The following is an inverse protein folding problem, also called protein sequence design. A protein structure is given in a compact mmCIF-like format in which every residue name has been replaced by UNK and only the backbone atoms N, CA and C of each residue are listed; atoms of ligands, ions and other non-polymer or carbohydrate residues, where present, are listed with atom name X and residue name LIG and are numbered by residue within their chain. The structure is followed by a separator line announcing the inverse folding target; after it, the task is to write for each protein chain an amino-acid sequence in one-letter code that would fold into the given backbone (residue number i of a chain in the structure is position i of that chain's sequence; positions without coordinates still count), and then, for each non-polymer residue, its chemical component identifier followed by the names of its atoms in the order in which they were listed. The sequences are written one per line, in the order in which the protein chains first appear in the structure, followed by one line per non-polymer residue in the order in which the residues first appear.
data_IF_683626260681
#
_entry.id   IF_683626260681
#
_cell.length_a   1.000
_cell.length_b   1.000
_cell.length_c   1.000
_cell.angle_alpha   90.00
_cell.angle_beta   90.00
_cell.angle_gamma   90.00
#
_symmetry.space_group_name_H-M   'P 1'
#
loop_
_entity.id
_entity.type
_entity.pdbx_description
1 polymer ?
#
# COMPACT_ATOMS: atom_id res chain seq x y z
N UNK A 1 8.73 20.58 7.12
CA UNK A 1 9.45 19.33 6.42
C UNK A 1 8.43 17.91 6.68
N UNK A 2 7.81 17.08 5.97
CA UNK A 2 7.40 16.04 6.29
C UNK A 2 7.86 14.85 7.46
N UNK A 3 7.57 14.89 8.43
CA UNK A 3 8.56 13.82 9.28
C UNK A 3 8.85 13.18 8.76
N UNK A 4 9.93 12.65 8.67
CA UNK A 4 10.67 11.04 8.19
C UNK A 4 10.08 9.96 9.54
N UNK A 5 8.57 8.99 8.78
CA UNK A 5 8.39 8.18 9.70
C UNK A 5 9.36 6.85 9.59
N UNK A 6 9.28 6.14 11.01
CA UNK A 6 9.94 5.01 10.77
C UNK A 6 9.31 3.85 11.66
N UNK A 7 9.26 2.85 10.71
CA UNK A 7 8.94 2.03 11.58
C UNK A 7 9.42 0.90 12.60
N UNK A 8 8.78 0.55 13.48
CA UNK A 8 9.50 -0.27 14.45
C UNK A 8 8.45 -1.72 14.56
N UNK A 9 9.72 -2.86 14.39
CA UNK A 9 9.23 -3.78 14.33
C UNK A 9 8.62 -4.19 15.71
N UNK A 10 6.85 -4.64 15.66
CA UNK A 10 5.91 -5.15 17.08
C UNK A 10 6.10 -6.79 17.19
N UNK A 11 5.52 -7.67 18.05
CA UNK A 11 4.95 -8.86 17.98
C UNK A 11 4.16 -9.26 19.19
N UNK A 12 3.26 -10.03 18.73
CA UNK A 12 2.46 -10.74 20.28
C UNK A 12 2.93 -11.31 20.60
N UNK A 13 2.43 -11.82 22.12
CA UNK A 13 2.60 -12.97 22.57
C UNK A 13 2.78 -14.54 22.35
N UNK A 14 1.69 -14.49 21.22
CA UNK A 14 1.38 -15.49 19.96
C UNK A 14 2.60 -15.96 19.14
N UNK A 15 2.64 -14.64 18.66
CA UNK A 15 3.66 -14.78 17.50
C UNK A 15 4.85 -15.04 18.18
N UNK A 16 5.69 -14.04 18.46
CA UNK A 16 6.87 -13.85 19.29
C UNK A 16 7.83 -15.12 19.40
N UNK A 17 7.34 -16.43 19.73
CA UNK A 17 8.25 -17.40 20.07
C UNK A 17 8.40 -18.09 18.40
N UNK A 18 7.10 -17.96 17.11
CA UNK A 18 7.47 -18.68 15.99
C UNK A 18 8.21 -17.21 15.17
N UNK A 19 8.26 -16.45 15.68
CA UNK A 19 9.51 -14.95 15.00
C UNK A 19 11.24 -15.52 15.43
N UNK A 20 11.33 -16.21 16.54
CA UNK A 20 12.43 -16.47 17.49
C UNK A 20 12.74 -18.00 16.96
N UNK A 21 11.99 -18.67 16.33
CA UNK A 21 12.24 -19.80 15.37
C UNK A 21 13.26 -19.92 14.45
N UNK A 22 13.20 -18.72 13.36
CA UNK A 22 13.72 -18.42 12.30
C UNK A 22 15.30 -18.21 12.50
N UNK A 23 16.09 -18.63 11.31
CA UNK A 23 17.43 -18.20 11.32
C UNK A 23 17.46 -16.97 11.36
N UNK A 24 18.52 -16.73 12.11
CA UNK A 24 19.31 -15.01 12.71
C UNK A 24 17.83 -14.76 13.73
N UNK A 25 17.25 -15.23 14.25
CA UNK A 25 16.77 -14.38 15.52
C UNK A 25 17.54 -14.41 16.70
N UNK A 26 18.35 -15.13 16.55
CA UNK A 26 19.18 -15.23 18.01
C UNK A 26 19.51 -14.01 18.75
N UNK A 27 19.69 -13.07 18.22
CA UNK A 27 19.50 -11.62 19.23
C UNK A 27 18.26 -11.09 19.84
N UNK A 28 17.02 -11.81 19.51
CA UNK A 28 15.80 -11.84 20.60
C UNK A 28 15.65 -12.01 21.98
N UNK A 29 15.31 -11.37 22.74
CA UNK A 29 15.22 -11.33 24.09
C UNK A 29 14.45 -13.09 24.14
N UNK A 30 14.62 -14.02 25.43
CA UNK A 30 14.25 -15.76 25.60
C UNK A 30 12.98 -15.46 25.43
N UNK A 31 12.19 -14.67 25.91
CA UNK A 31 10.76 -14.48 26.38
C UNK A 31 10.29 -12.92 25.95
N UNK A 32 8.94 -13.12 25.48
CA UNK A 32 7.93 -12.10 25.11
C UNK A 32 8.06 -11.02 25.66
N UNK A 33 7.88 -11.42 26.87
CA UNK A 33 7.51 -10.72 28.59
C UNK A 33 9.09 -9.81 28.37
N UNK A 34 10.06 -10.22 28.47
CA UNK A 34 11.68 -9.69 28.21
C UNK A 34 11.70 -8.60 27.35
N UNK A 35 11.24 -8.92 26.01
CA UNK A 35 11.28 -7.71 24.92
C UNK A 35 10.23 -7.36 24.85
N UNK A 36 8.96 -7.48 25.71
CA UNK A 36 8.12 -6.46 25.92
C UNK A 36 8.43 -5.41 26.54
N UNK A 37 9.23 -5.28 27.82
CA UNK A 37 9.78 -4.89 28.75
C UNK A 37 10.80 -3.62 27.96
N UNK A 38 11.87 -4.44 27.32
CA UNK A 38 12.77 -3.19 26.62
C UNK A 38 11.61 -2.77 25.47
N UNK A 39 11.00 -3.03 25.06
CA UNK A 39 10.26 -2.41 23.87
C UNK A 39 9.28 -1.40 24.05
N UNK A 40 8.91 -1.32 25.71
CA UNK A 40 8.28 -0.21 26.39
C UNK A 40 9.03 0.32 26.94
N UNK A 41 10.43 0.13 27.47
CA UNK A 41 11.26 1.10 28.13
C UNK A 41 11.90 1.94 26.96
N UNK A 42 12.41 1.74 25.85
CA UNK A 42 12.87 2.16 24.56
C UNK A 42 11.75 2.99 24.02
N UNK A 43 10.48 3.25 24.94
CA UNK A 43 9.52 3.98 24.07
C UNK A 43 9.48 5.61 24.66
N UNK A 44 9.95 6.06 25.72
CA UNK A 44 10.31 7.21 26.69
C UNK A 44 11.16 7.55 25.36
N UNK A 45 12.32 7.05 25.18
CA UNK A 45 13.38 7.12 24.71
C UNK A 45 13.39 7.99 23.40
N UNK A 46 12.61 7.14 22.45
CA UNK A 46 11.85 7.11 20.89
C UNK A 46 11.15 8.54 21.19
N UNK A 47 10.20 8.92 21.92
CA UNK A 47 9.40 10.48 22.29
C UNK A 47 10.31 11.63 22.10
N UNK A 48 11.77 11.49 23.08
CA UNK A 48 12.64 12.02 23.29
C UNK A 48 13.02 12.83 22.56
N UNK A 49 13.56 11.94 21.13
CA UNK A 49 14.34 12.12 19.85
C UNK A 49 14.20 13.13 19.31
N UNK A 50 12.76 13.07 19.10
CA UNK A 50 11.74 13.94 18.42
C UNK A 50 11.86 14.41 16.32
N UNK A 51 13.58 13.32 16.26
CA UNK A 51 13.75 13.86 15.08
C UNK A 51 12.85 12.95 13.90
N UNK A 52 12.15 11.85 14.59
CA UNK A 52 11.05 11.14 13.77
C UNK A 52 10.35 10.61 14.51
N UNK A 53 8.82 10.84 13.56
CA UNK A 53 7.42 9.79 14.36
C UNK A 53 7.65 8.32 14.43
N UNK A 54 7.63 7.76 15.18
CA UNK A 54 7.72 6.13 15.13
C UNK A 54 5.97 5.36 15.00
N UNK A 55 5.99 4.72 14.19
CA UNK A 55 5.25 3.91 13.75
C UNK A 55 5.45 2.06 14.11
N UNK A 56 4.38 1.45 15.05
CA UNK A 56 4.58 0.06 15.46
C UNK A 56 3.83 -0.57 14.13
N UNK A 57 4.46 -1.44 13.55
CA UNK A 57 4.43 -2.32 12.96
C UNK A 57 4.13 -4.10 12.86
N UNK A 58 3.22 -4.67 13.42
CA UNK A 58 2.88 -5.98 13.62
C UNK A 58 3.62 -7.00 12.73
N UNK A 59 4.62 -7.39 13.39
CA UNK A 59 4.89 -8.48 12.01
C UNK A 59 4.52 -9.96 12.23
N UNK A 60 4.24 -10.72 11.39
CA UNK A 60 3.24 -11.95 11.42
C UNK A 60 4.21 -12.84 10.72
N UNK A 61 4.43 -13.73 11.36
CA UNK A 61 5.33 -15.41 11.40
C UNK A 61 5.13 -15.73 10.11
N UNK A 62 4.06 -15.92 9.57
CA UNK A 62 4.10 -16.83 8.04
C UNK A 62 4.48 -15.73 7.06
N UNK A 63 4.12 -14.61 7.03
CA UNK A 63 4.20 -13.48 6.09
C UNK A 63 5.23 -13.27 6.02
N UNK A 64 6.32 -12.94 7.20
CA UNK A 64 7.58 -12.63 7.39
C UNK A 64 8.22 -13.79 7.07
N UNK A 65 8.10 -14.99 7.26
CA UNK A 65 9.00 -15.71 6.75
C UNK A 65 9.08 -16.03 5.36
N UNK A 66 7.94 -16.04 4.70
CA UNK A 66 7.57 -15.85 3.31
C UNK A 66 8.50 -15.04 2.51
N UNK A 67 8.35 -13.31 2.75
CA UNK A 67 9.24 -12.40 2.52
C UNK A 67 11.05 -12.45 2.80
N UNK A 68 10.84 -13.16 4.06
CA UNK A 68 12.69 -14.04 4.26
C UNK A 68 12.91 -14.76 3.21
N UNK A 69 12.30 -16.11 2.98
CA UNK A 69 12.61 -16.73 1.73
C UNK A 69 12.47 -16.31 0.54
N UNK A 70 11.79 -15.48 0.18
CA UNK A 70 11.75 -14.70 -1.28
C UNK A 70 13.21 -13.99 -1.47
N UNK A 71 13.41 -13.17 -0.58
CA UNK A 71 14.76 -12.40 -0.57
C UNK A 71 16.33 -12.86 0.00
N UNK A 72 16.13 -14.74 0.20
CA UNK A 72 17.13 -15.04 0.96
C UNK A 72 17.35 -14.44 2.09
N UNK A 73 16.87 -13.84 2.63
CA UNK A 73 17.41 -13.43 4.37
C UNK A 73 17.30 -14.12 5.63
N UNK A 74 18.12 -14.31 6.41
CA UNK A 74 17.82 -14.69 7.77
C UNK A 74 17.16 -13.06 8.34
N UNK A 75 16.24 -13.31 9.39
CA UNK A 75 15.44 -13.11 10.41
C UNK A 75 16.25 -11.81 11.51
N UNK A 76 17.36 -11.46 10.97
CA UNK A 76 18.38 -10.48 11.73
C UNK A 76 17.38 -9.52 12.04
N UNK A 77 18.02 -8.52 13.59
CA UNK A 77 17.33 -7.23 13.99
C UNK A 77 17.20 -6.18 12.70
N UNK A 78 18.51 -6.15 11.68
CA UNK A 78 18.27 -5.59 10.49
C UNK A 78 17.31 -5.36 9.51
N UNK A 79 17.08 -7.04 9.35
CA UNK A 79 16.20 -7.54 8.53
C UNK A 79 14.60 -7.03 8.61
N UNK A 80 14.08 -7.32 9.75
CA UNK A 80 12.76 -7.54 11.03
C UNK A 80 12.78 -5.64 11.05
N UNK A 81 13.90 -4.90 10.97
CA UNK A 81 13.23 -3.25 10.79
C UNK A 81 13.15 -3.04 8.80
N UNK A 82 14.04 -4.11 8.43
CA UNK A 82 13.76 -3.19 7.04
C UNK A 82 12.27 -4.08 6.62
N UNK A 83 11.85 -5.31 6.98
CA UNK A 83 10.60 -6.11 6.51
C UNK A 83 9.44 -4.68 7.19
N UNK A 84 9.81 -4.57 8.52
CA UNK A 84 8.46 -3.21 8.98
C UNK A 84 8.38 -2.12 8.27
N UNK A 85 9.62 -1.25 7.96
CA UNK A 85 9.38 -0.46 7.04
C UNK A 85 8.78 -0.21 5.90
N UNK A 86 9.35 -1.70 4.87
CA UNK A 86 8.45 -1.98 3.52
C UNK A 86 6.52 -1.56 3.87
N UNK A 87 6.59 -2.81 4.90
CA UNK A 87 5.07 -3.15 5.01
C UNK A 87 4.86 -1.67 5.64
N UNK A 88 5.27 -0.95 6.17
CA UNK A 88 4.58 0.80 6.69
C UNK A 88 4.50 1.24 5.08
N UNK A 89 5.72 1.48 4.19
CA UNK A 89 5.23 2.36 2.97
C UNK A 89 4.59 1.62 2.18
N UNK A 90 4.45 0.66 1.78
CA UNK A 90 3.67 -0.55 1.27
C UNK A 90 1.52 -0.26 1.79
N UNK A 91 1.82 -0.01 3.13
CA UNK A 91 0.42 0.56 3.86
C UNK A 91 0.06 2.05 3.11
N UNK A 92 1.31 2.92 3.17
CA UNK A 92 0.96 4.45 2.69
C UNK A 92 0.64 4.63 1.32
N UNK A 93 1.36 3.59 0.62
CA UNK A 93 1.22 3.91 -0.92
C UNK A 93 -0.24 2.95 -1.28
N UNK A 94 -0.96 2.05 -0.58
CA UNK A 94 -2.41 2.07 -0.52
C UNK A 94 -3.13 3.34 -0.08
N UNK A 95 -3.27 3.95 1.37
CA UNK A 95 -3.76 5.02 1.98
C UNK A 95 -3.48 6.28 0.58
N UNK A 96 -2.20 6.31 0.00
CA UNK A 96 -2.48 7.80 -0.70
C UNK A 96 -3.39 7.66 -1.98
N UNK A 97 -3.01 6.23 -2.59
CA UNK A 97 -3.94 5.83 -3.83
C UNK A 97 -5.82 5.73 -3.69
N UNK A 98 -6.01 5.70 -2.32
CA UNK A 98 -7.05 5.30 -1.91
C UNK A 98 -7.90 6.84 -1.61
N UNK A 99 -6.83 7.64 -0.95
CA UNK A 99 -6.85 9.19 -1.25
C UNK A 99 -7.25 9.84 -2.53
N UNK A 100 -6.45 9.34 -3.34
CA UNK A 100 -5.69 10.18 -4.96
C UNK A 100 -7.45 9.50 -5.69
N UNK A 101 -8.26 8.23 -5.39
CA UNK A 101 -9.52 7.92 -6.18
C UNK A 101 -10.32 8.34 -5.52
N UNK A 102 -10.23 9.16 -3.91
CA UNK A 102 -11.60 9.72 -3.50
C UNK A 102 -11.70 10.97 -3.97
N UNK A 103 -10.48 11.66 -4.40
CA UNK A 103 -10.34 13.36 -5.17
C UNK A 103 -10.62 12.82 -6.27
N UNK A 104 -10.30 12.05 -7.25
CA UNK A 104 -11.11 11.94 -8.60
C UNK A 104 -12.59 11.88 -8.67
N UNK A 105 -12.79 10.78 -8.01
CA UNK A 105 -14.09 10.41 -7.42
C UNK A 105 -15.42 12.05 -7.30
N UNK A 106 -14.09 12.62 -6.23
CA UNK A 106 -15.33 13.90 -5.80
C UNK A 106 -14.98 14.88 -6.87
N UNK A 107 -14.44 15.27 -7.78
CA UNK A 107 -14.04 15.90 -8.97
C UNK A 107 -15.11 15.53 -10.21
N UNK A 108 -15.16 14.44 -10.16
CA UNK A 108 -16.15 13.41 -11.74
C UNK A 108 -17.49 13.30 -10.86
N UNK A 109 -18.06 13.63 -9.60
CA UNK A 109 -19.07 14.01 -8.78
C UNK A 109 -19.47 15.38 -8.73
N UNK A 110 -18.58 16.35 -9.08
CA UNK A 110 -19.29 17.55 -9.30
C UNK A 110 -19.67 17.95 -10.74
N UNK A 111 -19.77 17.84 -11.96
CA UNK A 111 -20.70 18.45 -12.87
C UNK A 111 -22.21 18.29 -12.69
N UNK A 112 -22.10 17.30 -11.74
CA UNK A 112 -23.96 17.25 -11.75
C UNK A 112 -24.75 18.53 -10.80
N UNK A 113 -24.21 18.90 -10.30
CA UNK A 113 -24.76 20.17 -9.04
C UNK A 113 -24.73 20.84 -9.34
N UNK A 114 -24.19 21.38 -10.78
CA UNK A 114 -24.57 23.03 -10.86
C UNK A 114 -25.09 22.59 -12.32
N UNK A 115 -25.50 21.76 -12.74
CA UNK A 115 -26.63 22.04 -14.26
C UNK A 115 -27.79 21.94 -13.76
N UNK A 116 -28.58 22.88 -13.45
CA UNK A 116 -30.28 23.11 -13.62
C UNK A 116 -30.37 23.18 -15.32
N UNK A 117 -31.21 22.31 -15.26
CA UNK A 117 -31.45 22.58 -16.82
C UNK A 117 -32.31 23.54 -16.92
N UNK A 118 -31.87 25.02 -17.80
CA UNK A 118 -33.14 26.04 -18.26
C UNK A 118 -33.73 25.28 -18.94
N UNK A 119 -35.60 25.18 -18.69
CA UNK A 119 -35.99 24.42 -19.77
C UNK A 119 -35.76 25.17 -21.06
N UNK A 120 -35.22 24.70 -21.96
CA UNK A 120 -35.47 24.82 -23.25
C UNK A 120 -36.12 24.10 -24.59
N UNK A 121 -37.24 24.43 -25.09
CA UNK A 121 -38.46 23.61 -25.53
C UNK A 121 -37.60 22.92 -26.47
N UNK A 122 -38.10 21.88 -26.93
CA UNK A 122 -37.66 20.78 -27.94
C UNK A 122 -38.29 21.18 -28.81
N UNK A 123 -37.24 21.31 -30.09
CA UNK A 123 -37.71 20.75 -31.35
C UNK A 123 -36.91 19.74 -32.46
N UNK A 124 -37.68 18.67 -32.71
CA UNK A 124 -37.18 17.26 -33.52
C UNK A 124 -36.45 17.82 -35.02
N UNK A 125 -35.70 17.37 -35.12
CA UNK A 125 -35.37 16.97 -36.83
C UNK A 125 -33.25 16.95 -36.60
N UNK A 126 -32.83 16.29 -37.41
CA UNK A 126 -32.58 15.28 -38.12
C UNK A 126 -31.60 14.49 -37.98
N UNK A 127 -31.12 13.44 -38.51
CA UNK A 127 -30.04 12.79 -38.93
C UNK A 127 -28.71 12.98 -39.18
N UNK A 128 -27.42 12.51 -38.38
CA UNK A 128 -26.46 12.49 -38.97
C UNK A 128 -24.90 11.99 -37.88
N UNK A 129 -24.70 10.66 -38.15
CA UNK A 129 -23.07 9.93 -37.83
C UNK A 129 -22.86 10.39 -36.32
N UNK A 130 -22.73 9.29 -35.67
CA UNK A 130 -22.04 9.17 -34.57
C UNK A 130 -21.44 7.72 -34.61
N UNK A 131 -21.03 7.15 -35.81
CA UNK A 131 -20.44 5.74 -36.60
C UNK A 131 -19.26 5.39 -36.42
N UNK A 132 -18.26 6.78 -36.52
CA UNK A 132 -17.14 6.46 -37.15
C UNK A 132 -15.95 6.30 -35.99
N UNK A 133 -15.98 7.25 -34.92
CA UNK A 133 -15.00 6.79 -33.99
C UNK A 133 -14.81 5.58 -33.69
N UNK A 134 -15.98 4.78 -33.37
CA UNK A 134 -15.55 3.66 -32.64
C UNK A 134 -15.24 2.14 -33.79
N UNK A 135 -15.34 2.38 -35.01
CA UNK A 135 -14.57 1.29 -36.44
C UNK A 135 -13.17 1.69 -36.02
N UNK A 136 -12.48 2.43 -35.83
CA UNK A 136 -11.31 2.80 -35.72
C UNK A 136 -10.25 2.48 -34.91
N UNK A 137 -10.48 2.14 -33.52
CA UNK A 137 -10.23 2.12 -32.57
C UNK A 137 -10.78 0.34 -32.27
N UNK A 138 -11.79 0.02 -32.51
CA UNK A 138 -11.73 -1.31 -32.29
C UNK A 138 -11.09 -2.25 -33.92
N UNK A 139 -10.32 -1.65 -35.08
CA UNK A 139 -9.66 -2.08 -36.28
C UNK A 139 -8.14 -2.51 -36.07
N UNK A 140 -7.81 -1.14 -35.15
CA UNK A 140 -6.00 -1.12 -34.52
C UNK A 140 -5.68 -2.23 -33.71
N UNK A 141 -6.98 -2.47 -32.38
CA UNK A 141 -6.86 -3.45 -31.71
C UNK A 141 -6.73 -5.01 -32.07
N UNK A 142 -7.24 -4.89 -33.09
CA UNK A 142 -7.57 -6.54 -33.55
C UNK A 142 -5.90 -6.56 -34.41
N UNK A 143 -5.64 -5.62 -35.44
CA UNK A 143 -4.02 -5.73 -36.20
C UNK A 143 -3.47 -5.68 -35.10
N UNK A 144 -3.16 -5.11 -34.02
CA UNK A 144 -2.12 -5.08 -33.09
C UNK A 144 -2.08 -6.86 -32.68
N UNK A 145 -3.17 -7.36 -31.95
CA UNK A 145 -3.54 -8.25 -31.44
C UNK A 145 -2.75 -9.62 -32.81
N UNK A 146 -3.09 -9.37 -33.44
CA UNK A 146 -2.43 -10.21 -34.99
C UNK A 146 -1.26 -10.71 -34.70
N UNK A 147 -0.75 -9.74 -34.54
CA UNK A 147 0.71 -9.31 -35.11
C UNK A 147 1.60 -10.32 -34.08
N UNK A 148 1.44 -10.30 -33.03
CA UNK A 148 1.76 -10.51 -31.51
C UNK A 148 1.55 -12.02 -31.14
N UNK A 149 0.76 -12.77 -32.23
CA UNK A 149 0.22 -14.02 -31.80
C UNK A 149 1.09 -15.17 -32.89
N UNK A 150 1.73 -14.68 -34.29
CA UNK A 150 2.51 -15.53 -35.42
C UNK A 150 4.03 -15.10 -35.31
N UNK A 151 4.94 -14.12 -34.75
CA UNK A 151 6.01 -14.36 -34.71
C UNK A 151 6.69 -15.05 -33.01
#
# INVERSE_FOLDING_TARGET
MASKVRAIPAYTAKDYPHIRQLPGADNMPATWEEWHTDFEASKAERLRRRDFTYAKVLVRPGKFKGWLDENSFSATEHTRQLYAQERLDSKRAREEGRRELKRMLLIESRPWLFDRPRRVAYHPLNNGSFGLFHAVVAGLLFAWLAHHWLG
#
